data_IF_352608959592
#
_entry.id   IF_352608959592
#
_cell.length_a   1.000
_cell.length_b   1.000
_cell.length_c   1.000
_cell.angle_alpha   90.00
_cell.angle_beta   90.00
_cell.angle_gamma   90.00
#
_symmetry.space_group_name_H-M   'P 1'
#
loop_
_entity.id
_entity.type
_entity.pdbx_description
1 polymer ?
#
# COMPACT_ATOMS: atom_id res chain seq x y z
N UNK A 1 17.92 21.73 7.82
CA UNK A 1 18.13 20.51 8.73
C UNK A 1 17.93 21.45 10.36
N UNK A 2 18.75 21.91 10.36
CA UNK A 2 19.18 22.98 11.99
C UNK A 2 17.85 24.03 12.52
N UNK A 3 16.98 24.85 11.41
CA UNK A 3 15.81 25.30 11.21
C UNK A 3 14.89 24.45 11.94
N UNK A 4 14.19 23.27 11.57
CA UNK A 4 13.28 22.48 11.97
C UNK A 4 14.19 21.79 13.07
N UNK A 5 15.64 21.13 13.41
CA UNK A 5 15.45 20.97 14.60
C UNK A 5 15.14 21.44 15.63
N UNK A 6 15.59 23.11 15.28
CA UNK A 6 15.75 24.33 16.61
C UNK A 6 14.53 24.60 16.94
N UNK A 7 13.71 24.72 16.06
CA UNK A 7 11.99 24.64 15.61
C UNK A 7 11.33 23.51 16.61
N UNK A 8 11.63 22.25 17.07
CA UNK A 8 11.37 20.90 17.38
C UNK A 8 11.89 21.31 18.56
N UNK A 9 12.89 21.48 19.15
CA UNK A 9 13.53 21.94 20.18
C UNK A 9 13.04 23.35 21.04
N UNK A 10 12.61 23.75 20.47
CA UNK A 10 11.71 25.13 21.60
C UNK A 10 10.41 24.58 21.60
N UNK A 11 9.75 23.37 20.59
CA UNK A 11 8.40 23.04 20.87
C UNK A 11 8.18 21.92 22.04
N UNK A 12 9.59 21.32 21.79
CA UNK A 12 9.63 19.79 22.43
C UNK A 12 9.69 20.39 24.20
N UNK A 13 9.93 21.51 25.16
CA UNK A 13 9.72 21.84 26.04
C UNK A 13 8.74 21.90 27.04
N UNK A 14 7.73 21.18 26.73
CA UNK A 14 6.09 21.47 27.25
C UNK A 14 6.39 20.05 27.40
N UNK A 15 5.70 19.26 28.55
CA UNK A 15 5.17 17.79 29.44
C UNK A 15 4.13 17.43 28.96
N UNK A 16 4.33 16.69 27.20
CA UNK A 16 2.74 15.85 26.68
C UNK A 16 3.41 15.31 25.65
N UNK A 17 4.20 14.16 25.87
CA UNK A 17 4.40 13.22 25.37
C UNK A 17 4.10 11.96 26.07
N UNK A 18 2.96 11.12 26.13
CA UNK A 18 2.96 9.93 26.74
C UNK A 18 1.45 9.16 25.82
N UNK A 19 0.87 10.10 25.05
CA UNK A 19 -0.13 9.64 24.00
C UNK A 19 -0.55 10.16 23.02
N UNK A 20 -0.21 9.89 21.51
CA UNK A 20 -0.35 10.26 20.56
C UNK A 20 -0.61 9.20 19.27
N UNK A 21 -1.82 8.86 19.14
CA UNK A 21 -2.41 8.68 18.33
C UNK A 21 -2.85 9.54 17.10
N UNK A 22 -2.82 9.66 15.93
CA UNK A 22 -3.28 10.56 14.79
C UNK A 22 -4.06 9.92 13.91
N UNK A 23 -5.62 10.70 13.40
CA UNK A 23 -5.77 10.49 12.00
C UNK A 23 -6.40 11.11 11.60
N UNK A 24 -6.32 11.39 10.23
CA UNK A 24 -7.61 11.90 9.27
C UNK A 24 -7.06 12.91 8.56
N UNK A 25 -7.54 12.84 7.05
CA UNK A 25 -8.01 13.64 5.82
C UNK A 25 -7.10 14.95 5.51
N UNK A 26 -6.11 14.57 4.50
CA UNK A 26 -5.51 14.67 3.88
C UNK A 26 -4.45 16.11 4.17
N UNK A 27 -4.37 16.09 5.62
CA UNK A 27 -3.50 17.30 6.40
C UNK A 27 -2.44 16.48 6.84
N UNK A 28 -0.98 17.34 7.11
CA UNK A 28 -0.25 16.99 8.49
C UNK A 28 -0.77 17.27 9.43
N UNK A 29 -0.96 15.87 9.96
CA UNK A 29 -2.07 15.40 11.47
C UNK A 29 -1.03 15.61 12.53
N UNK A 30 -0.82 16.97 13.21
CA UNK A 30 -0.18 17.33 14.09
C UNK A 30 -1.53 17.75 15.31
N UNK A 31 -0.59 17.26 16.67
CA UNK A 31 -1.87 17.58 17.50
C UNK A 31 -1.37 19.48 17.76
N UNK A 32 -2.58 19.81 18.32
CA UNK A 32 -2.48 21.53 18.34
C UNK A 32 -1.53 21.90 19.00
N UNK A 33 -0.49 21.21 19.55
CA UNK A 33 0.93 21.69 20.11
C UNK A 33 1.65 22.21 18.37
N UNK A 34 2.04 21.05 17.94
CA UNK A 34 2.87 21.35 16.92
C UNK A 34 1.86 21.97 15.60
N UNK A 35 0.95 21.38 14.74
CA UNK A 35 -0.02 22.76 14.22
C UNK A 35 0.22 24.17 14.33
N UNK A 36 0.51 24.61 15.61
CA UNK A 36 0.41 25.91 16.45
C UNK A 36 1.91 26.25 15.89
N UNK A 37 3.08 25.61 16.25
CA UNK A 37 4.08 25.61 15.78
C UNK A 37 4.91 25.24 14.07
N UNK A 38 4.06 24.53 13.67
CA UNK A 38 4.09 24.44 12.06
C UNK A 38 3.43 26.20 11.54
N UNK A 39 2.52 26.34 12.14
CA UNK A 39 1.91 27.51 11.73
C UNK A 39 2.32 28.81 12.43
N UNK A 40 3.51 29.16 12.81
CA UNK A 40 4.59 29.89 13.40
C UNK A 40 5.71 29.72 12.30
N UNK A 41 6.24 28.66 11.60
CA UNK A 41 7.12 28.20 10.55
C UNK A 41 6.57 28.65 9.39
N UNK A 42 5.31 28.91 9.00
CA UNK A 42 4.46 29.19 7.98
C UNK A 42 4.10 27.82 6.96
N UNK A 43 3.93 27.00 7.45
CA UNK A 43 3.42 25.56 6.68
C UNK A 43 2.02 25.60 6.74
N UNK A 44 1.18 25.60 5.18
CA UNK A 44 -0.09 26.08 4.92
C UNK A 44 -0.72 24.50 5.70
N UNK A 45 -2.10 24.76 6.07
CA UNK A 45 -2.60 23.60 6.47
C UNK A 45 -3.91 23.09 6.01
N UNK A 46 -4.10 23.88 4.41
CA UNK A 46 -5.28 23.60 3.54
C UNK A 46 -4.61 23.33 2.50
N UNK A 47 -5.26 23.01 0.86
CA UNK A 47 -5.18 22.89 -0.21
C UNK A 47 -5.61 24.47 -0.51
N UNK A 48 -6.92 24.65 -0.20
CA UNK A 48 -7.53 26.49 -0.19
C UNK A 48 -5.94 27.30 0.77
N UNK A 49 -5.74 27.23 1.44
CA UNK A 49 -4.53 28.30 1.74
C UNK A 49 -3.33 27.82 0.96
N UNK A 50 -2.78 26.54 0.35
CA UNK A 50 -2.48 26.56 -0.50
C UNK A 50 -2.53 27.43 -2.29
N UNK A 51 -3.68 27.07 -2.27
CA UNK A 51 -4.35 27.66 -3.53
C UNK A 51 -4.45 29.22 -3.23
N UNK A 52 -5.07 29.48 -2.57
CA UNK A 52 -4.77 30.94 -1.78
C UNK A 52 -3.80 31.66 -2.03
N UNK A 53 -2.59 31.13 -1.62
CA UNK A 53 -1.02 31.30 -1.71
C UNK A 53 -0.87 31.25 -3.33
N UNK A 54 -1.29 30.47 -3.73
CA UNK A 54 -1.03 30.40 -5.14
C UNK A 54 -1.78 31.61 -6.12
N UNK A 55 -3.02 32.34 -5.65
CA UNK A 55 -4.18 32.76 -6.26
C UNK A 55 -3.62 34.43 -6.64
N UNK A 56 -2.03 34.47 -5.86
CA UNK A 56 -1.76 35.71 -6.27
C UNK A 56 -0.15 35.90 -7.12
N UNK A 57 0.40 34.66 -7.12
CA UNK A 57 1.81 34.46 -7.47
C UNK A 57 1.67 33.17 -8.34
N UNK A 58 2.35 32.85 -8.98
CA UNK A 58 2.99 31.46 -9.52
C UNK A 58 3.81 30.71 -8.63
N UNK A 59 3.29 29.52 -8.47
CA UNK A 59 3.45 28.94 -6.97
C UNK A 59 5.48 29.16 -7.54
N UNK A 60 6.27 29.36 -6.78
CA UNK A 60 7.69 29.39 -6.62
C UNK A 60 7.89 27.99 -6.73
N UNK A 61 8.88 27.21 -7.30
CA UNK A 61 9.47 25.79 -6.83
C UNK A 61 9.73 25.52 -5.72
N UNK A 62 9.52 26.46 -4.62
CA UNK A 62 9.93 26.19 -3.42
C UNK A 62 8.46 25.76 -2.74
N UNK A 63 7.49 26.39 -3.01
CA UNK A 63 6.09 26.10 -2.27
C UNK A 63 5.55 24.53 -2.80
N UNK A 64 5.73 23.64 -3.93
CA UNK A 64 6.04 22.41 -3.89
C UNK A 64 7.29 21.65 -3.20
N UNK A 65 7.81 22.10 -2.64
CA UNK A 65 9.12 21.60 -2.06
C UNK A 65 8.90 21.71 -0.92
N UNK A 66 8.44 22.18 -0.26
CA UNK A 66 8.07 21.89 1.67
C UNK A 66 7.00 21.02 1.54
N UNK A 67 6.26 20.35 1.08
CA UNK A 67 5.14 19.20 1.42
C UNK A 67 6.03 17.86 1.34
N UNK A 68 6.89 17.82 0.31
CA UNK A 68 7.38 16.57 -0.41
C UNK A 68 8.58 15.83 0.84
N UNK A 69 9.38 17.46 1.28
CA UNK A 69 10.87 16.95 2.54
C UNK A 69 10.07 16.68 4.16
N UNK A 70 8.70 17.15 3.94
CA UNK A 70 8.40 17.11 5.82
C UNK A 70 8.19 15.32 5.62
N UNK A 71 8.33 14.57 4.10
CA UNK A 71 8.01 13.19 4.36
C UNK A 71 9.25 12.68 4.85
N UNK A 72 10.28 12.92 4.55
CA UNK A 72 11.64 12.88 5.29
C UNK A 72 12.30 13.34 6.18
N UNK A 73 12.25 14.70 6.37
CA UNK A 73 13.03 15.28 7.30
C UNK A 73 12.54 15.52 8.56
N UNK A 74 11.01 15.28 8.42
CA UNK A 74 10.22 15.84 9.86
C UNK A 74 10.52 14.28 11.13
N UNK A 75 10.52 13.06 10.24
CA UNK A 75 10.88 11.67 10.90
C UNK A 75 12.02 11.75 11.54
N UNK A 76 13.12 11.89 10.25
CA UNK A 76 14.49 12.13 10.76
C UNK A 76 15.00 13.33 12.10
N UNK A 77 14.70 14.26 12.18
CA UNK A 77 14.33 15.35 13.23
C UNK A 77 13.85 15.34 14.43
N UNK A 78 12.54 14.27 14.41
CA UNK A 78 11.70 13.45 15.20
C UNK A 78 12.95 12.75 16.02
N UNK A 79 13.17 11.80 15.44
CA UNK A 79 14.44 10.80 15.80
C UNK A 79 15.69 11.06 16.42
N UNK A 80 16.47 12.19 15.91
CA UNK A 80 17.02 12.97 16.14
C UNK A 80 16.79 13.41 17.86
N UNK A 81 16.01 14.37 17.71
CA UNK A 81 15.36 14.84 19.01
C UNK A 81 15.35 13.66 20.20
N UNK A 82 15.30 12.53 19.77
CA UNK A 82 14.76 11.41 20.68
C UNK A 82 13.13 10.68 20.68
N UNK A 83 12.09 11.36 19.90
CA UNK A 83 11.18 11.36 19.55
C UNK A 83 10.89 9.71 19.11
N UNK A 84 10.55 9.04 19.29
CA UNK A 84 10.13 7.45 19.21
C UNK A 84 9.01 7.64 18.30
N UNK A 85 8.84 7.54 16.99
CA UNK A 85 7.60 7.14 16.09
C UNK A 85 7.08 5.77 16.24
N UNK A 86 5.53 5.57 16.71
CA UNK A 86 5.03 4.49 16.66
C UNK A 86 3.80 4.09 15.39
N UNK A 87 3.35 4.97 14.92
CA UNK A 87 2.62 5.24 14.30
C UNK A 87 2.54 6.33 13.19
N UNK A 88 2.41 5.72 11.59
CA UNK A 88 2.54 6.80 10.46
C UNK A 88 1.43 6.55 9.64
N UNK A 89 0.89 7.66 9.77
CA UNK A 89 -0.34 8.04 8.66
C UNK A 89 -0.21 8.87 7.42
N UNK A 90 -0.32 8.34 6.36
CA UNK A 90 0.50 8.95 4.87
C UNK A 90 -0.92 8.91 3.95
N UNK A 91 -1.85 9.76 4.13
CA UNK A 91 -3.07 10.24 3.26
C UNK A 91 -2.63 10.77 2.05
N UNK A 92 -1.89 11.76 2.17
CA UNK A 92 -0.99 12.66 0.74
C UNK A 92 0.45 12.29 0.21
N UNK A 93 0.76 12.11 -0.90
CA UNK A 93 1.97 11.60 -1.23
C UNK A 93 1.84 12.42 -2.70
N UNK A 94 3.02 12.41 -3.21
CA UNK A 94 3.25 12.98 -4.66
C UNK A 94 2.66 12.23 -5.90
N UNK A 95 1.59 12.21 -6.88
CA UNK A 95 1.32 11.27 -7.33
C UNK A 95 1.70 11.19 -9.05
N UNK A 96 2.80 12.32 -9.26
CA UNK A 96 2.70 12.37 -10.66
C UNK A 96 4.24 12.33 -11.44
N UNK A 97 4.66 13.45 -10.69
CA UNK A 97 5.95 13.85 -10.90
C UNK A 97 6.79 14.06 -9.78
N UNK A 98 8.07 14.18 -9.89
CA UNK A 98 9.38 14.81 -8.59
C UNK A 98 9.29 14.00 -7.55
N UNK A 99 8.95 13.14 -7.18
CA UNK A 99 9.61 11.94 -6.34
C UNK A 99 10.90 12.23 -5.78
N UNK A 100 12.04 13.29 -6.65
CA UNK A 100 13.17 13.28 -6.19
C UNK A 100 12.90 14.62 -4.84
N UNK A 101 12.11 15.17 -4.75
CA UNK A 101 11.82 16.07 -3.70
C UNK A 101 11.54 15.33 -2.49
N UNK A 102 11.46 14.09 -2.29
CA UNK A 102 11.35 13.40 -1.32
C UNK A 102 12.68 12.89 -0.42
N UNK A 103 13.93 13.51 -1.83
CA UNK A 103 15.14 13.35 -1.18
C UNK A 103 15.79 15.12 -1.24
N UNK A 104 16.42 16.24 -0.12
CA UNK A 104 16.65 17.41 -0.55
C UNK A 104 17.66 17.47 -1.65
N UNK A 105 17.79 18.35 -2.52
CA UNK A 105 18.25 18.46 -4.00
C UNK A 105 19.93 18.33 -3.47
N UNK A 106 20.21 17.02 -4.15
CA UNK A 106 22.08 17.37 -4.58
C UNK A 106 22.80 18.16 -5.32
N UNK A 107 22.65 19.41 -5.05
CA UNK A 107 23.70 20.41 -6.17
C UNK A 107 25.19 19.78 -6.98
N UNK A 108 25.56 19.04 -6.39
CA UNK A 108 27.10 18.51 -6.37
C UNK A 108 26.79 16.80 -6.51
N UNK A 109 26.84 16.17 -8.15
CA UNK A 109 26.69 14.86 -8.41
C UNK A 109 27.53 13.61 -7.25
N UNK A 110 28.88 13.80 -7.29
CA UNK A 110 28.85 12.48 -6.47
C UNK A 110 29.32 12.80 -4.89
N UNK A 111 29.23 13.79 -4.14
CA UNK A 111 28.61 13.80 -2.81
C UNK A 111 27.34 13.46 -2.77
N UNK A 112 26.29 13.92 -3.76
CA UNK A 112 25.28 13.71 -3.68
C UNK A 112 24.46 12.39 -3.49
N UNK A 113 25.48 10.87 -3.81
CA UNK A 113 24.79 9.85 -3.48
C UNK A 113 25.14 9.10 -2.51
N UNK A 114 26.42 9.75 -1.84
CA UNK A 114 26.67 9.53 -0.10
C UNK A 114 25.71 9.69 0.59
N UNK A 115 25.23 11.15 0.82
CA UNK A 115 24.15 11.68 1.02
C UNK A 115 22.67 10.91 1.01
N UNK A 116 22.47 10.90 -0.29
CA UNK A 116 21.32 10.10 -0.44
C UNK A 116 21.21 8.96 0.23
N UNK A 117 22.08 8.15 0.10
CA UNK A 117 22.40 6.67 0.94
C UNK A 117 22.02 7.11 2.36
N UNK A 118 22.68 8.22 3.00
CA UNK A 118 23.05 8.84 4.54
C UNK A 118 21.22 8.95 4.75
N UNK A 119 20.40 9.76 3.93
CA UNK A 119 19.05 10.55 4.33
C UNK A 119 18.27 9.06 4.28
N UNK A 120 18.19 7.76 3.28
CA UNK A 120 17.40 6.94 3.63
C UNK A 120 17.69 5.73 4.77
N UNK A 121 19.11 5.82 4.96
CA UNK A 121 19.22 5.17 6.34
C UNK A 121 19.00 5.96 7.63
N UNK A 122 19.03 7.21 7.42
CA UNK A 122 18.36 8.14 9.08
C UNK A 122 16.52 8.25 8.89
N UNK A 123 16.42 7.71 7.43
CA UNK A 123 14.67 7.39 7.31
C UNK A 123 14.22 6.16 8.16
N UNK A 124 15.59 4.92 7.66
CA UNK A 124 15.15 3.66 8.52
C UNK A 124 15.07 3.96 9.64
N UNK A 125 16.56 4.31 10.18
CA UNK A 125 16.35 4.32 11.66
C UNK A 125 15.26 5.13 12.16
N UNK A 126 14.43 6.30 11.64
CA UNK A 126 13.27 6.88 12.53
C UNK A 126 12.21 6.17 12.46
N UNK A 127 12.14 5.29 11.24
CA UNK A 127 11.07 4.31 11.31
C UNK A 127 10.98 2.95 12.09
N UNK A 128 12.31 2.82 12.29
CA UNK A 128 13.18 1.30 13.13
C UNK A 128 11.81 1.25 14.20
N UNK A 129 11.06 1.88 15.00
CA UNK A 129 10.37 1.40 16.15
C UNK A 129 8.54 1.58 15.78
N UNK A 130 8.10 1.89 14.41
CA UNK A 130 6.92 1.87 13.93
C UNK A 130 6.37 0.51 14.51
N UNK A 131 5.16 0.72 14.62
CA UNK A 131 4.29 -0.54 15.11
C UNK A 131 2.70 -0.57 13.80
N UNK A 132 2.29 1.18 13.52
CA UNK A 132 1.29 0.76 12.31
C UNK A 132 1.82 1.51 11.60
N UNK A 133 1.44 1.34 10.22
CA UNK A 133 1.57 2.15 8.94
C UNK A 133 0.70 2.44 8.08
N UNK A 134 -0.10 3.11 7.77
CA UNK A 134 -1.27 3.55 6.74
C UNK A 134 -0.37 4.23 5.59
N UNK A 135 -0.84 3.85 4.40
CA UNK A 135 -0.31 4.57 3.50
C UNK A 135 -1.15 4.86 2.08
N UNK A 136 -1.80 5.86 1.89
CA UNK A 136 -2.64 6.15 0.61
C UNK A 136 -4.04 5.58 0.87
N UNK A 137 -4.36 5.27 2.22
CA UNK A 137 -5.73 4.56 2.46
C UNK A 137 -7.44 6.26 1.92
N UNK A 138 -6.51 7.15 1.74
CA UNK A 138 -7.22 8.48 1.63
C UNK A 138 -6.99 9.12 -0.34
N UNK A 139 -6.57 8.55 -0.69
CA UNK A 139 -6.50 8.71 -2.39
C UNK A 139 -7.64 7.90 -2.61
N UNK A 140 -9.16 8.65 -2.85
CA UNK A 140 -9.53 8.00 -3.28
C UNK A 140 -9.49 8.47 -4.85
N UNK A 141 -10.08 7.56 -5.97
CA UNK A 141 -9.38 8.57 -7.52
C UNK A 141 -9.25 9.35 -7.95
N UNK A 142 -8.20 10.71 -7.15
CA UNK A 142 -8.18 11.99 -7.42
C UNK A 142 -7.40 12.00 -8.49
N UNK A 143 -6.62 11.96 -8.92
CA UNK A 143 -5.69 12.14 -9.84
C UNK A 143 -5.43 11.29 -11.19
N UNK A 144 -6.31 11.28 -12.27
CA UNK A 144 -5.76 10.26 -13.33
C UNK A 144 -4.68 10.48 -13.99
N UNK A 145 -4.05 9.09 -13.74
CA UNK A 145 -2.25 8.87 -13.99
C UNK A 145 -2.69 8.17 -15.73
N UNK A 146 -2.07 8.95 -17.06
CA UNK A 146 -2.18 8.16 -18.24
C UNK A 146 -0.69 7.40 -18.18
N UNK A 147 0.50 7.73 -17.60
CA UNK A 147 1.96 6.91 -17.72
C UNK A 147 2.11 6.51 -16.07
N UNK A 148 3.08 5.70 -15.67
CA UNK A 148 4.19 5.08 -14.86
C UNK A 148 5.09 5.71 -14.07
N UNK A 149 5.48 6.34 -13.55
CA UNK A 149 6.74 6.84 -12.79
C UNK A 149 7.85 6.55 -13.61
N UNK A 150 8.34 7.48 -14.12
CA UNK A 150 9.73 6.57 -15.03
C UNK A 150 10.74 5.98 -13.83
N UNK A 151 11.69 4.94 -14.67
CA UNK A 151 12.71 4.16 -13.35
C UNK A 151 13.15 5.20 -12.78
N UNK A 152 13.89 6.34 -12.47
CA UNK A 152 14.54 7.13 -11.60
C UNK A 152 13.68 7.66 -10.56
N UNK A 153 12.64 8.35 -10.91
CA UNK A 153 11.25 8.50 -9.92
C UNK A 153 10.76 7.38 -8.98
N UNK A 154 10.63 6.12 -9.73
CA UNK A 154 9.86 4.92 -8.80
C UNK A 154 11.11 4.72 -8.04
N UNK A 155 12.66 5.16 -8.42
CA UNK A 155 13.94 4.51 -7.02
C UNK A 155 13.14 5.56 -5.87
N UNK A 156 12.86 6.61 -6.25
CA UNK A 156 12.78 7.43 -4.57
C UNK A 156 11.46 6.96 -3.87
N UNK A 157 10.32 6.51 -4.67
CA UNK A 157 9.36 5.97 -4.52
C UNK A 157 9.51 4.41 -3.55
N UNK A 158 10.34 3.69 -3.97
CA UNK A 158 11.00 2.12 -3.69
C UNK A 158 11.50 2.80 -2.06
N UNK A 159 12.34 3.67 -2.59
CA UNK A 159 13.46 4.13 -1.16
C UNK A 159 12.64 4.51 0.28
N UNK A 160 11.50 5.38 -0.34
CA UNK A 160 11.01 5.71 0.96
C UNK A 160 9.70 4.55 1.58
N UNK A 161 9.33 3.48 0.46
CA UNK A 161 8.46 2.76 1.21
C UNK A 161 9.33 1.76 1.97
N UNK A 162 10.23 1.33 1.13
CA UNK A 162 11.17 0.02 1.59
C UNK A 162 11.42 0.93 3.35
N UNK A 163 12.03 2.29 3.53
CA UNK A 163 12.43 2.70 4.70
C UNK A 163 11.30 2.55 5.53
N UNK A 164 9.75 2.94 5.20
CA UNK A 164 8.89 3.36 5.45
C UNK A 164 8.64 1.75 6.47
N UNK A 165 8.37 0.50 5.58
CA UNK A 165 8.26 -0.58 6.04
C UNK A 165 9.40 -1.87 6.70
N UNK A 166 10.46 -1.61 7.07
CA UNK A 166 11.80 -1.94 7.40
C UNK A 166 11.55 -2.12 8.57
N UNK A 167 10.75 -1.71 9.68
CA UNK A 167 10.83 -1.54 10.98
C UNK A 167 10.40 -3.52 11.39
N UNK A 168 10.91 -3.94 12.30
CA UNK A 168 11.28 -5.06 12.92
C UNK A 168 10.05 -5.14 13.75
N UNK A 169 9.12 -4.27 14.14
CA UNK A 169 8.28 -4.04 15.24
C UNK A 169 6.55 -3.62 14.57
N UNK A 170 6.59 -3.57 13.06
CA UNK A 170 5.22 -3.22 12.33
C UNK A 170 4.40 -4.67 12.95
N UNK A 171 3.26 -3.96 13.57
CA UNK A 171 2.55 -5.05 13.96
C UNK A 171 0.85 -4.48 12.34
N UNK A 172 0.66 -3.48 12.05
CA UNK A 172 -0.72 -2.87 11.20
C UNK A 172 0.31 -2.79 9.67
N UNK A 173 0.03 -3.07 8.99
CA UNK A 173 0.79 -2.32 7.53
C UNK A 173 -0.61 -2.83 6.73
N UNK A 174 -1.05 -1.13 6.14
CA UNK A 174 -2.15 -0.90 5.52
C UNK A 174 -1.23 -0.22 4.23
N UNK A 175 -1.13 -0.59 2.94
CA UNK A 175 -0.76 -0.23 1.70
C UNK A 175 -1.63 -0.05 0.67
N UNK A 176 -2.48 1.01 0.51
CA UNK A 176 -3.48 1.42 -1.28
C UNK A 176 -2.37 1.41 -1.78
N UNK A 177 -1.85 1.26 -3.22
CA UNK A 177 -1.30 2.29 -3.82
C UNK A 177 -2.31 2.43 -5.86
N UNK A 178 -3.90 1.81 -5.80
CA UNK A 178 -4.71 2.38 -5.96
C UNK A 178 -4.58 3.79 -7.06
N UNK A 179 -4.13 4.73 -6.45
CA UNK A 179 -4.32 6.02 -6.74
C UNK A 179 -2.92 6.47 -7.98
N UNK A 180 -2.15 5.39 -7.38
CA UNK A 180 -0.70 5.51 -8.12
C UNK A 180 -0.84 4.07 -9.54
N UNK A 181 -1.70 3.78 -10.02
CA UNK A 181 -2.18 2.87 -11.15
C UNK A 181 -2.56 4.21 -12.26
N UNK A 182 -2.43 3.84 -13.01
CA UNK A 182 -3.21 4.11 -14.11
C UNK A 182 -4.39 4.29 -14.49
N UNK A 183 -4.97 5.51 -14.81
CA UNK A 183 -6.62 5.84 -14.71
C UNK A 183 -7.01 5.41 -16.56
N UNK A 184 -7.60 4.20 -16.46
CA UNK A 184 -7.67 3.99 -17.92
C UNK A 184 -9.34 3.82 -17.98
N UNK A 185 -10.18 4.82 -16.55
CA UNK A 185 -11.55 4.55 -16.80
C UNK A 185 -12.27 5.29 -17.98
N UNK A 186 -11.65 5.76 -18.71
CA UNK A 186 -12.28 6.42 -19.71
C UNK A 186 -12.46 5.65 -21.16
N UNK A 187 -11.99 4.66 -21.09
CA UNK A 187 -11.83 4.20 -22.66
C UNK A 187 -11.66 2.77 -22.78
N UNK A 188 -12.05 2.14 -21.58
CA UNK A 188 -12.45 0.89 -21.72
C UNK A 188 -13.53 -0.26 -21.07
N UNK A 189 -14.21 -1.01 -21.74
CA UNK A 189 -15.16 -1.58 -21.11
C UNK A 189 -14.92 -1.94 -19.48
N UNK A 190 -15.79 -1.92 -18.92
CA UNK A 190 -16.06 -2.70 -17.79
C UNK A 190 -15.51 -3.90 -17.60
N UNK A 191 -14.08 -4.46 -16.52
CA UNK A 191 -13.73 -5.79 -16.73
C UNK A 191 -12.08 -5.87 -17.16
N UNK A 192 -11.75 -5.05 -18.42
CA UNK A 192 -10.79 -5.43 -19.04
C UNK A 192 -9.74 -3.94 -18.07
N UNK A 193 -8.91 -4.13 -17.37
CA UNK A 193 -7.64 -3.42 -16.98
C UNK A 193 -6.65 -4.08 -17.72
N UNK A 194 -6.23 -3.10 -17.92
CA UNK A 194 -4.76 -3.28 -19.12
C UNK A 194 -3.97 -3.74 -17.96
N UNK A 195 -3.19 -4.98 -18.45
CA UNK A 195 -2.25 -6.19 -17.65
C UNK A 195 -0.81 -5.13 -16.65
N UNK A 196 -0.82 -3.87 -16.96
CA UNK A 196 0.12 -2.98 -16.62
C UNK A 196 -0.51 -1.84 -15.62
N UNK A 197 -1.87 -1.56 -15.08
CA UNK A 197 -2.46 -0.79 -14.98
C UNK A 197 -1.53 -0.51 -13.21
N UNK A 198 -1.27 -1.41 -12.26
CA UNK A 198 -0.91 -1.57 -11.12
C UNK A 198 0.54 -0.90 -10.74
N UNK A 199 0.49 -0.15 -9.53
CA UNK A 199 2.14 0.18 -9.43
C UNK A 199 3.22 -0.94 -8.84
N UNK A 200 4.03 -1.32 -9.67
CA UNK A 200 4.77 -2.53 -9.36
C UNK A 200 5.96 -2.04 -7.84
N UNK A 201 5.19 -2.41 -7.08
CA UNK A 201 5.74 -3.21 -5.39
C UNK A 201 6.61 -4.09 -5.21
N UNK A 202 6.27 -5.36 -6.10
CA UNK A 202 7.02 -6.70 -5.80
C UNK A 202 8.43 -6.38 -5.26
N UNK A 203 9.42 -5.65 -5.89
CA UNK A 203 11.25 -5.38 -5.45
C UNK A 203 10.84 -5.01 -4.44
N UNK A 204 10.15 -4.16 -4.08
CA UNK A 204 10.50 -3.70 -2.34
C UNK A 204 9.34 -4.62 -1.37
N UNK A 205 8.63 -5.55 -1.28
CA UNK A 205 7.38 -6.16 -0.95
C UNK A 205 8.74 -7.84 -0.51
N UNK A 206 9.65 -7.77 -1.63
CA UNK A 206 10.67 -8.96 -1.83
C UNK A 206 11.76 -8.88 -0.45
N UNK A 207 12.25 -7.96 -0.20
CA UNK A 207 12.96 -7.42 0.87
C UNK A 207 12.47 -7.23 2.17
N UNK A 208 11.30 -6.91 2.29
CA UNK A 208 10.79 -6.49 4.03
C UNK A 208 10.55 -7.81 4.58
N UNK A 209 10.72 -7.24 5.70
CA UNK A 209 10.51 -8.62 6.56
C UNK A 209 9.58 -8.22 7.79
N UNK A 210 8.25 -9.09 8.22
CA UNK A 210 7.22 -8.68 9.13
C UNK A 210 7.09 -9.76 10.49
N UNK A 211 8.05 -9.32 10.97
CA UNK A 211 7.86 -10.63 11.93
C UNK A 211 6.94 -10.44 12.86
N UNK A 212 6.75 -9.50 12.93
CA UNK A 212 5.38 -9.33 14.24
C UNK A 212 4.16 -8.61 13.62
N UNK A 213 3.65 -9.11 12.12
CA UNK A 213 2.52 -8.11 11.86
C UNK A 213 1.34 -9.14 12.10
N UNK A 214 -0.07 -8.42 12.66
CA UNK A 214 -0.84 -9.18 12.59
C UNK A 214 -1.99 -8.75 11.64
N UNK A 215 -2.06 -7.35 11.37
CA UNK A 215 -3.01 -6.71 10.24
C UNK A 215 -2.28 -6.48 9.34
N UNK A 216 -2.50 -7.20 7.95
CA UNK A 216 -1.72 -7.03 6.72
C UNK A 216 -2.87 -6.32 5.44
N UNK A 217 -2.94 -5.23 4.88
CA UNK A 217 -4.06 -5.03 4.16
C UNK A 217 -2.92 -3.96 2.54
N UNK A 218 -3.11 -5.09 1.80
CA UNK A 218 -2.59 -4.34 0.53
C UNK A 218 -3.09 -4.42 -0.85
N UNK A 219 -3.57 -2.63 -1.47
CA UNK A 219 -4.29 -2.82 -2.48
C UNK A 219 -3.64 -1.97 -3.85
N UNK A 220 -3.86 -2.98 -5.06
CA UNK A 220 -3.50 -1.74 -6.07
C UNK A 220 -1.92 -2.08 -6.60
N UNK A 221 -1.55 -2.91 -6.15
CA UNK A 221 -0.31 -3.47 -6.55
C UNK A 221 0.56 -4.45 -7.80
N UNK A 222 1.12 -4.47 -8.42
CA UNK A 222 1.57 -5.24 -9.10
C UNK A 222 3.21 -5.92 -8.88
N UNK A 223 3.41 -7.42 -8.91
CA UNK A 223 4.11 -8.04 -8.36
C UNK A 223 4.68 -9.37 -8.99
N UNK A 224 5.68 -9.75 -9.47
CA UNK A 224 6.20 -11.47 -9.73
C UNK A 224 5.57 -12.48 -8.84
N UNK A 225 5.45 -13.68 -9.20
CA UNK A 225 5.39 -15.04 -8.12
C UNK A 225 6.63 -14.75 -7.10
N UNK A 226 7.85 -14.48 -7.33
CA UNK A 226 9.05 -14.53 -6.49
C UNK A 226 9.04 -13.39 -5.70
N UNK A 227 8.41 -12.55 -5.61
CA UNK A 227 8.16 -11.12 -5.13
C UNK A 227 7.68 -11.34 -3.88
N UNK A 228 6.03 -12.03 -4.05
CA UNK A 228 5.11 -12.91 -3.51
C UNK A 228 5.33 -13.97 -2.75
N UNK A 229 6.09 -14.55 -3.39
CA UNK A 229 6.80 -15.41 -2.43
C UNK A 229 7.24 -15.42 -1.25
N UNK A 230 8.57 -14.59 -1.51
CA UNK A 230 9.92 -14.05 -0.80
C UNK A 230 8.87 -13.49 0.49
N UNK A 231 8.23 -12.40 -0.06
CA UNK A 231 7.42 -11.43 0.93
C UNK A 231 6.41 -12.73 2.38
N UNK A 232 5.65 -13.37 1.77
CA UNK A 232 5.19 -14.18 2.39
C UNK A 232 5.99 -15.25 3.34
N UNK A 233 6.97 -15.22 3.15
CA UNK A 233 8.17 -16.04 3.89
C UNK A 233 8.70 -15.09 4.93
N UNK A 234 8.59 -13.61 4.54
CA UNK A 234 9.01 -12.60 5.70
C UNK A 234 7.54 -12.12 6.53
N UNK A 235 6.40 -12.36 6.60
CA UNK A 235 5.64 -12.01 7.03
C UNK A 235 5.89 -13.40 8.59
N UNK A 236 5.22 -12.76 9.87
CA UNK A 236 5.17 -13.57 10.88
C UNK A 236 4.32 -14.65 10.84
N UNK A 237 4.35 -15.78 12.15
CA UNK A 237 3.23 -16.50 11.78
C UNK A 237 2.37 -15.88 12.82
N UNK A 238 2.05 -14.88 13.18
CA UNK A 238 1.21 -13.85 14.48
C UNK A 238 0.20 -13.26 13.42
N UNK A 239 -0.13 -13.56 12.25
CA UNK A 239 -0.98 -12.76 11.67
C UNK A 239 -2.48 -13.12 12.11
N UNK A 240 -3.29 -12.11 11.87
CA UNK A 240 -4.89 -12.55 12.00
C UNK A 240 -5.69 -11.99 11.01
N UNK A 241 -5.02 -10.55 10.30
CA UNK A 241 -6.16 -10.25 9.11
C UNK A 241 -4.92 -10.13 7.81
N UNK A 242 -5.69 -10.38 6.70
CA UNK A 242 -5.18 -10.29 5.64
C UNK A 242 -5.97 -9.75 4.84
N UNK A 243 -5.86 -8.61 4.54
CA UNK A 243 -6.81 -8.34 3.15
C UNK A 243 -5.62 -7.86 1.77
N UNK A 244 -5.95 -8.21 0.73
CA UNK A 244 -5.22 -8.21 -0.80
C UNK A 244 -6.66 -7.56 -1.42
N UNK A 245 -6.57 -6.46 -2.26
CA UNK A 245 -7.33 -6.03 -3.11
C UNK A 245 -6.00 -5.40 -3.97
N UNK A 246 -7.05 -5.46 -5.55
CA UNK A 246 -6.37 -5.28 -7.44
C UNK A 246 -5.36 -5.65 -6.69
N UNK A 247 -4.62 -6.69 -6.74
CA UNK A 247 -2.67 -7.18 -6.87
C UNK A 247 -2.97 -8.11 -8.67
N UNK A 248 -2.01 -7.51 -8.97
CA UNK A 248 -1.61 -8.40 -10.41
C UNK A 248 -0.19 -8.78 -10.27
N UNK A 249 -0.49 -9.92 -10.88
CA UNK A 249 0.84 -11.04 -11.17
C UNK A 249 1.10 -10.79 -12.72
N UNK A 250 2.31 -9.89 -12.66
CA UNK A 250 2.98 -9.68 -13.44
C UNK A 250 3.76 -11.00 -14.10
N UNK A 251 4.20 -12.00 -13.48
CA UNK A 251 5.06 -13.28 -13.64
C UNK A 251 4.54 -14.17 -13.10
N UNK A 252 4.78 -15.18 -13.25
CA UNK A 252 4.49 -16.54 -12.68
C UNK A 252 3.17 -16.95 -12.48
N UNK A 253 3.33 -17.96 -11.53
CA UNK A 253 1.39 -18.24 -11.18
C UNK A 253 0.67 -18.53 -9.60
N UNK A 254 -0.55 -18.10 -10.07
CA UNK A 254 -1.56 -17.56 -9.21
C UNK A 254 -1.88 -19.12 -8.43
N UNK A 255 -1.63 -19.92 -9.11
CA UNK A 255 -1.81 -21.40 -7.85
C UNK A 255 -0.87 -21.66 -6.99
N UNK A 256 0.37 -21.49 -7.43
CA UNK A 256 1.78 -21.45 -6.87
C UNK A 256 1.81 -20.38 -5.84
N UNK A 257 1.41 -18.87 -6.02
CA UNK A 257 1.04 -17.96 -4.80
C UNK A 257 0.64 -18.16 -3.85
N UNK A 258 -0.61 -18.39 -4.17
CA UNK A 258 -1.46 -18.87 -3.07
C UNK A 258 -2.05 -20.42 -2.51
N UNK A 259 -0.47 -21.30 -3.39
CA UNK A 259 -0.39 -22.42 -2.41
C UNK A 259 0.77 -21.70 -1.36
N UNK A 260 1.61 -21.12 -1.46
CA UNK A 260 3.07 -20.35 -0.57
C UNK A 260 1.80 -19.26 0.77
N UNK A 261 1.07 -18.64 -0.07
CA UNK A 261 0.10 -18.18 1.61
C UNK A 261 -0.78 -18.87 1.92
N UNK A 262 -0.91 -19.82 1.28
CA UNK A 262 -2.11 -21.23 2.06
C UNK A 262 -1.75 -21.44 3.07
N UNK A 263 -0.23 -22.17 2.92
CA UNK A 263 1.12 -23.32 3.55
C UNK A 263 1.34 -21.49 5.11
N UNK A 264 1.36 -20.47 4.42
CA UNK A 264 2.35 -19.47 5.56
C UNK A 264 0.62 -19.71 6.73
N UNK A 265 -0.56 -19.23 5.82
CA UNK A 265 -1.86 -19.72 7.39
C UNK A 265 -1.43 -20.95 7.80
N UNK A 266 -1.68 -21.69 7.01
CA UNK A 266 -1.64 -23.16 8.05
C UNK A 266 -0.75 -23.12 9.47
N UNK A 267 0.76 -22.73 8.60
CA UNK A 267 1.63 -22.99 10.00
C UNK A 267 1.34 -21.69 10.72
N UNK A 268 0.56 -20.57 10.64
CA UNK A 268 0.37 -19.67 11.70
C UNK A 268 0.22 -19.84 13.09
N UNK A 269 0.96 -19.34 13.79
CA UNK A 269 0.86 -19.73 15.15
C UNK A 269 -0.02 -18.59 16.46
N UNK A 270 -1.15 -18.19 15.62
CA UNK A 270 -1.89 -17.14 16.24
C UNK A 270 -3.29 -18.50 16.59
N UNK A 271 -3.52 -17.67 17.92
CA UNK A 271 -4.74 -18.91 18.78
C UNK A 271 -6.07 -19.16 17.56
N UNK A 272 -6.32 -17.71 16.79
CA UNK A 272 -7.42 -17.91 16.18
C UNK A 272 -7.07 -17.90 14.86
N UNK A 273 -7.51 -18.96 14.09
CA UNK A 273 -7.41 -18.63 12.59
C UNK A 273 -7.47 -17.25 11.41
N UNK A 274 -6.64 -17.48 10.92
CA UNK A 274 -6.24 -15.74 9.88
C UNK A 274 -7.74 -15.52 9.53
N UNK A 275 -8.22 -14.07 9.48
CA UNK A 275 -9.27 -14.12 8.54
C UNK A 275 -8.20 -13.38 7.30
N UNK A 276 -8.76 -14.11 5.97
CA UNK A 276 -8.61 -13.87 4.79
C UNK A 276 -9.95 -13.09 3.83
N UNK A 277 -9.08 -12.08 3.14
CA UNK A 277 -10.20 -11.88 2.02
C UNK A 277 -9.16 -11.21 0.76
N UNK A 278 -9.47 -12.13 -0.67
CA UNK A 278 -8.56 -11.65 -1.31
C UNK A 278 -9.80 -11.41 -2.99
N UNK A 279 -9.25 -10.09 -2.99
CA UNK A 279 -10.32 -9.32 -3.84
C UNK A 279 -9.31 -9.05 -5.23
N UNK A 280 -10.30 -9.02 -6.22
CA UNK A 280 -10.14 -8.27 -7.53
C UNK A 280 -8.60 -8.93 -7.91
N UNK A 281 -8.03 -10.31 -7.92
CA UNK A 281 -6.88 -10.49 -8.57
C UNK A 281 -6.38 -10.42 -9.83
N UNK A 282 -5.48 -10.51 -10.73
CA UNK A 282 -5.48 -9.94 -11.79
C UNK A 282 -4.19 -10.77 -12.28
N UNK A 283 -3.78 -10.57 -13.60
CA UNK A 283 -2.70 -11.51 -14.26
C UNK A 283 -2.33 -13.00 -14.03
N UNK A 284 -1.88 -13.73 -14.52
CA UNK A 284 -1.34 -14.97 -15.01
C UNK A 284 -2.73 -16.11 -15.10
N UNK A 285 -2.83 -16.89 -14.87
CA UNK A 285 -3.75 -17.82 -15.07
C UNK A 285 -5.12 -17.70 -14.45
N UNK A 286 -5.42 -16.19 -13.89
CA UNK A 286 -6.46 -15.48 -13.29
C UNK A 286 -7.61 -15.41 -14.30
N UNK A 287 -6.79 -14.84 -15.25
CA UNK A 287 -7.55 -14.48 -16.69
C UNK A 287 -8.01 -15.57 -17.29
N UNK A 288 -7.95 -16.80 -17.31
CA UNK A 288 -8.15 -17.87 -17.92
C UNK A 288 -9.14 -18.20 -16.69
N UNK A 289 -8.91 -19.01 -15.44
CA UNK A 289 -10.14 -19.47 -14.65
C UNK A 289 -11.34 -18.33 -14.93
N UNK A 290 -10.56 -16.63 -15.12
CA UNK A 290 -12.48 -15.90 -14.87
C UNK A 290 -13.22 -16.00 -15.98
N UNK A 291 -12.67 -16.12 -17.14
CA UNK A 291 -13.12 -16.52 -18.53
C UNK A 291 -13.73 -17.97 -18.73
N UNK A 292 -13.04 -18.97 -17.72
CA UNK A 292 -14.04 -20.46 -18.06
C UNK A 292 -14.88 -20.08 -16.96
N UNK A 293 -15.05 -19.33 -15.47
CA UNK A 293 -16.21 -19.44 -15.11
C UNK A 293 -17.33 -18.22 -15.75
N UNK A 294 -16.75 -17.68 -16.42
CA UNK A 294 -17.98 -16.37 -16.64
C UNK A 294 -18.90 -16.64 -17.67
N UNK A 295 -17.96 -17.71 -18.76
CA UNK A 295 -18.41 -18.05 -20.05
C UNK A 295 -19.87 -18.84 -20.22
N UNK A 296 -19.77 -19.73 -18.64
CA UNK A 296 -20.72 -20.57 -17.90
C UNK A 296 -21.59 -20.40 -17.50
N UNK A 297 -21.68 -19.54 -16.98
CA UNK A 297 -22.94 -18.51 -16.10
C UNK A 297 -23.91 -17.50 -17.43
N UNK A 298 -23.45 -17.58 -18.30
CA UNK A 298 -24.18 -16.69 -19.56
C UNK A 298 -25.36 -17.41 -20.11
N UNK A 299 -26.08 -17.37 -18.77
CA UNK A 299 -27.82 -17.25 -19.62
C UNK A 299 -27.85 -15.29 -20.16
N UNK A 300 -28.70 -15.49 -21.03
CA UNK A 300 -28.51 -14.23 -21.65
C UNK A 300 -29.85 -13.72 -20.95
N UNK A 301 -29.23 -12.06 -20.06
CA UNK A 301 -29.74 -11.01 -19.50
C UNK A 301 -28.63 -10.32 -19.34
N UNK A 302 -29.07 -9.00 -19.83
CA UNK A 302 -28.47 -7.63 -19.60
C UNK A 302 -28.47 -7.29 -18.30
N UNK A 303 -27.03 -7.14 -17.85
CA UNK A 303 -26.24 -6.55 -16.65
C UNK A 303 -27.18 -6.29 -15.51
N UNK A 304 -26.63 -7.27 -14.58
CA UNK A 304 -25.66 -6.97 -13.46
C UNK A 304 -24.58 -8.03 -13.46
N UNK A 305 -23.95 -8.97 -14.21
CA UNK A 305 -23.44 -10.65 -13.55
C UNK A 305 -22.13 -10.23 -13.52
N UNK A 306 -21.81 -8.95 -13.64
CA UNK A 306 -20.34 -9.51 -13.95
C UNK A 306 -19.40 -8.89 -12.70
N UNK A 307 -19.79 -8.06 -11.96
CA UNK A 307 -19.51 -7.38 -10.24
C UNK A 307 -19.81 -9.26 -9.46
N UNK A 308 -20.65 -9.90 -9.32
CA UNK A 308 -21.03 -11.06 -8.78
C UNK A 308 -20.60 -12.15 -9.39
N UNK A 309 -20.21 -12.46 -10.80
CA UNK A 309 -19.02 -13.03 -10.89
C UNK A 309 -17.27 -13.23 -10.40
N UNK A 310 -17.28 -11.76 -10.10
CA UNK A 310 -16.26 -11.66 -9.37
C UNK A 310 -16.33 -11.95 -8.22
N UNK A 311 -16.83 -11.22 -7.29
CA UNK A 311 -17.17 -11.92 -5.93
C UNK A 311 -17.36 -12.96 -6.02
N UNK A 312 -17.37 -14.33 -6.26
CA UNK A 312 -17.94 -15.50 -6.07
C UNK A 312 -16.56 -16.34 -6.65
N UNK A 313 -15.69 -15.50 -7.71
CA UNK A 313 -14.44 -15.92 -7.48
C UNK A 313 -13.44 -15.34 -6.37
N UNK A 314 -13.75 -14.31 -5.93
CA UNK A 314 -12.48 -13.43 -4.98
C UNK A 314 -13.00 -14.66 -3.95
N UNK A 315 -14.77 -14.86 -3.49
CA UNK A 315 -14.47 -16.14 -2.60
C UNK A 315 -14.42 -17.15 -2.51
N UNK A 316 -14.30 -17.66 -3.58
CA UNK A 316 -13.79 -19.49 -3.98
C UNK A 316 -12.31 -19.25 -3.59
N UNK A 317 -11.08 -18.15 -4.22
CA UNK A 317 -9.99 -18.19 -3.86
C UNK A 317 -9.29 -17.38 -2.31
N UNK A 318 -10.54 -17.31 -1.71
CA UNK A 318 -10.45 -16.80 -0.09
C UNK A 318 -10.57 -17.89 0.56
N UNK A 319 -11.63 -19.15 0.14
CA UNK A 319 -12.00 -20.13 0.94
C UNK A 319 -11.15 -20.62 1.16
N UNK A 320 -10.36 -21.26 -0.04
CA UNK A 320 -8.97 -22.31 -0.71
C UNK A 320 -7.71 -21.67 0.25
N UNK A 321 -7.63 -20.11 0.42
CA UNK A 321 -6.38 -20.01 1.30
C UNK A 321 -6.45 -20.44 2.74
N UNK A 322 -7.80 -19.97 3.12
CA UNK A 322 -8.11 -19.73 4.68
C UNK A 322 -8.39 -21.31 4.86
N UNK A 323 -8.31 -22.02 4.23
CA UNK A 323 -8.25 -23.66 4.51
C UNK A 323 -9.52 -24.33 4.73
N UNK A 324 -10.76 -23.91 4.12
CA UNK A 324 -11.54 -24.50 4.29
C UNK A 324 -11.36 -26.29 3.69
N UNK A 325 -12.38 -26.89 4.43
CA UNK A 325 -11.82 -28.53 4.92
C UNK A 325 -12.66 -28.93 3.22
N UNK A 326 -11.91 -29.56 2.70
CA UNK A 326 -12.22 -30.40 1.38
C UNK A 326 -12.07 -29.08 -0.08
N UNK A 327 -11.61 -28.06 0.25
CA UNK A 327 -11.16 -26.78 -0.59
C UNK A 327 -10.52 -27.54 -1.82
N UNK A 328 -10.09 -27.44 -2.53
CA UNK A 328 -9.13 -27.70 -3.94
C UNK A 328 -8.75 -26.36 -4.52
N UNK A 329 -7.60 -26.51 -5.06
CA UNK A 329 -7.20 -25.14 -5.63
C UNK A 329 -7.70 -25.28 -6.76
N UNK A 330 -8.87 -23.94 -6.79
CA UNK A 330 -9.21 -23.24 -7.87
C UNK A 330 -8.82 -23.73 -9.58
N UNK A 331 -7.62 -23.52 -9.58
CA UNK A 331 -6.94 -23.51 -10.68
C UNK A 331 -7.00 -24.69 -11.25
N UNK A 332 -6.79 -25.89 -10.55
CA UNK A 332 -6.62 -27.38 -11.11
C UNK A 332 -8.01 -27.79 -11.08
N UNK A 333 -8.93 -26.93 -10.36
CA UNK A 333 -10.57 -27.92 -10.07
C UNK A 333 -10.98 -28.25 -11.60
N UNK A 334 -11.66 -29.53 -11.71
CA UNK A 334 -12.79 -29.84 -12.84
C UNK A 334 -13.62 -28.78 -13.32
N UNK A 335 -14.24 -28.16 -14.31
CA UNK A 335 -15.02 -27.44 -14.81
C UNK A 335 -16.55 -27.38 -14.07
N UNK A 336 -16.90 -28.62 -14.03
CA UNK A 336 -18.37 -29.20 -13.30
C UNK A 336 -17.85 -28.61 -12.22
N UNK A 337 -16.89 -28.76 -10.94
CA UNK A 337 -16.69 -28.84 -9.30
C UNK A 337 -17.15 -26.86 -9.41
N UNK A 338 -16.11 -26.52 -10.42
CA UNK A 338 -16.13 -25.34 -10.36
C UNK A 338 -17.73 -24.26 -10.75
N UNK A 339 -18.73 -24.97 -11.24
CA UNK A 339 -19.70 -25.05 -11.42
C UNK A 339 -20.73 -24.47 -10.45
N UNK A 340 -20.44 -25.82 -9.63
CA UNK A 340 -21.03 -26.02 -8.18
C UNK A 340 -20.67 -25.39 -7.02
N UNK A 341 -19.71 -24.60 -7.43
CA UNK A 341 -19.15 -24.03 -6.15
C UNK A 341 -19.53 -22.81 -6.64
N UNK A 342 -19.29 -22.05 -7.96
CA UNK A 342 -20.24 -20.44 -8.00
C UNK A 342 -21.40 -20.04 -7.91
N UNK A 343 -21.95 -21.72 -8.11
CA UNK A 343 -24.11 -21.68 -7.77
C UNK A 343 -24.60 -21.78 -6.55
N UNK A 344 -23.78 -22.32 -5.51
CA UNK A 344 -23.39 -22.52 -3.96
C UNK A 344 -23.12 -21.49 -3.23
N UNK A 345 -22.06 -20.31 -3.58
CA UNK A 345 -21.36 -18.86 -3.18
C UNK A 345 -22.10 -18.06 -3.78
N UNK A 346 -22.97 -17.84 -4.71
CA UNK A 346 -24.28 -17.09 -5.30
C UNK A 346 -25.58 -17.12 -4.21
N UNK A 347 -25.72 -18.39 -3.49
CA UNK A 347 -26.69 -18.80 -2.84
C UNK A 347 -26.51 -18.18 -1.14
N UNK A 348 -25.16 -17.92 -0.96
CA UNK A 348 -24.71 -17.55 0.79
C UNK A 348 -24.08 -19.53 1.31
N UNK A 349 -24.52 -20.63 0.50
CA UNK A 349 -24.20 -21.64 1.00
C UNK A 349 -22.47 -21.71 0.20
N UNK A 350 -21.71 -22.00 1.82
CA UNK A 350 -19.86 -22.56 1.07
C UNK A 350 -20.24 -24.03 0.89
N UNK A 351 -19.61 -24.21 -0.42
CA UNK A 351 -20.05 -25.70 -0.58
C UNK A 351 -18.95 -26.25 -0.07
N UNK A 352 -19.68 -27.77 0.50
CA UNK A 352 -18.62 -28.89 1.23
C UNK A 352 -18.25 -29.64 0.02
N UNK A 353 -17.45 -29.92 -0.46
CA UNK A 353 -16.80 -30.99 -1.62
C UNK A 353 -16.86 -32.08 -1.39
#
# INVERSE_FOLDING_TARGET
>A
MDYLAEALQDALSWEAIEDMQYSAYYGYVLRRGIAEDLRRLGVPQSEEELSELANGVPPSADTHLVPARILTELPIAMHGAGVVLRDVYIGAFPTREEFSRLCPDNADKEEGEEKEELIWSNLQAAYGQLRSVSFGAEHGQRHPRDAHPRASQKLYFDHYLGALLCGPHLESVHINLEAFGLTYFRRHPVGEFPLDSQHRLGGVLSKVRLPRVRDLRLSGISATESDLGRFYAGIGGGVRDIYMNSIHLTEGSWMRTLDSLRDHVQCSTCETRPTIKLVSLAGGEYEALRKRVGSRLRKPMEDPSQELYNDAMDELVTAYVSSAEGIENPFVMPSEALEMVSRSGLRGELPVV
#
